data_IF_484263608261
#
_entry.id   IF_484263608261
#
_cell.length_a   1.000
_cell.length_b   1.000
_cell.length_c   1.000
_cell.angle_alpha   90.00
_cell.angle_beta   90.00
_cell.angle_gamma   90.00
#
_symmetry.space_group_name_H-M   'P 1'
#
loop_
_entity.id
_entity.type
_entity.pdbx_description
1 polymer ?
#
# COMPACT_ATOMS: atom_id res chain seq x y z
N UNK A 1 1.74 25.40 -2.52
CA UNK A 1 0.32 25.05 -2.10
C UNK A 1 0.03 26.56 -1.20
N UNK A 2 -0.81 27.36 -1.72
CA UNK A 2 -0.24 28.92 -0.40
C UNK A 2 -1.60 29.55 0.04
N UNK A 3 -2.31 28.23 0.19
CA UNK A 3 -3.96 28.58 1.26
C UNK A 3 -3.78 26.77 1.73
N UNK A 4 -3.35 26.38 1.87
CA UNK A 4 -3.34 24.81 2.89
C UNK A 4 -4.73 24.57 2.93
N UNK A 5 -5.73 24.31 2.00
CA UNK A 5 -7.00 24.73 1.55
C UNK A 5 -7.14 23.14 1.02
N UNK A 6 -8.03 22.06 1.87
CA UNK A 6 -8.46 20.67 1.57
C UNK A 6 -8.86 20.37 0.23
N UNK A 7 -8.24 19.55 -0.67
CA UNK A 7 -9.09 20.13 -2.11
C UNK A 7 -10.15 18.37 -1.95
N UNK A 8 -9.85 17.90 -1.56
CA UNK A 8 -10.67 16.63 -1.42
C UNK A 8 -11.86 16.33 -0.46
N UNK A 9 -12.37 17.58 0.49
CA UNK A 9 -13.66 17.32 1.07
C UNK A 9 -14.76 16.84 0.33
N UNK A 10 -15.09 15.70 -0.43
CA UNK A 10 -15.99 15.49 -1.26
C UNK A 10 -15.63 13.95 -1.00
N UNK A 11 -16.98 13.31 -0.66
CA UNK A 11 -16.57 11.75 -0.83
C UNK A 11 -16.63 11.33 -2.17
N UNK A 12 -16.43 11.70 -3.77
CA UNK A 12 -15.99 11.23 -4.99
C UNK A 12 -14.62 11.51 -4.75
N UNK A 13 -13.70 12.57 -3.75
CA UNK A 13 -12.53 13.28 -4.06
C UNK A 13 -11.47 12.16 -3.02
N UNK A 14 -11.80 11.78 -2.18
CA UNK A 14 -11.58 10.99 -1.19
C UNK A 14 -11.60 9.63 -1.54
N UNK A 15 -10.88 8.89 -1.64
CA UNK A 15 -11.05 7.37 -2.28
C UNK A 15 -10.80 6.36 -0.89
N UNK A 16 -11.97 5.85 -0.48
CA UNK A 16 -11.49 4.44 0.16
C UNK A 16 -11.23 3.52 -0.23
N UNK A 17 -10.47 2.19 0.12
CA UNK A 17 -10.90 0.92 -0.51
C UNK A 17 -12.03 0.55 -0.22
N UNK A 18 -12.39 -0.04 -1.70
CA UNK A 18 -13.73 -0.84 -1.60
C UNK A 18 -13.59 -1.98 -1.96
N UNK A 19 -15.13 -2.66 -2.01
CA UNK A 19 -14.84 -3.71 -2.58
C UNK A 19 -13.94 -4.87 -3.52
N UNK A 20 -13.31 -3.94 -4.18
CA UNK A 20 -12.32 -4.66 -5.41
C UNK A 20 -10.71 -4.67 -4.82
N UNK A 21 -10.59 -3.61 -3.94
CA UNK A 21 -9.30 -3.32 -3.30
C UNK A 21 -8.88 -4.16 -2.55
N UNK A 22 -9.55 -5.26 -1.86
CA UNK A 22 -8.84 -6.14 -1.22
C UNK A 22 -8.39 -7.59 -1.90
N UNK A 23 -7.72 -7.99 -1.06
CA UNK A 23 -6.61 -9.17 -2.01
C UNK A 23 -7.74 -10.50 -2.30
N UNK A 24 -7.61 -10.62 -3.56
CA UNK A 24 -8.08 -11.72 -4.19
C UNK A 24 -8.07 -13.23 -3.56
N UNK A 25 -6.99 -13.16 -2.75
CA UNK A 25 -6.65 -14.44 -1.66
C UNK A 25 -6.26 -13.88 -0.49
N UNK A 26 -7.47 -13.84 0.38
CA UNK A 26 -7.24 -13.25 1.97
C UNK A 26 -7.28 -14.84 2.84
N UNK A 27 -5.95 -14.66 3.38
CA UNK A 27 -6.08 -16.03 4.70
C UNK A 27 -5.51 -15.59 5.52
N UNK A 28 -6.64 -15.63 7.21
CA UNK A 28 -6.29 -15.27 8.20
C UNK A 28 -6.30 -16.56 9.26
N UNK A 29 -5.43 -16.30 9.68
CA UNK A 29 -5.53 -17.46 11.04
C UNK A 29 -5.16 -16.74 12.15
N UNK A 30 -6.02 -17.53 13.09
CA UNK A 30 -5.70 -16.95 14.43
C UNK A 30 -4.65 -18.11 15.56
N UNK A 31 -3.96 -17.42 16.16
CA UNK A 31 -2.95 -18.78 16.43
C UNK A 31 -3.41 -19.67 17.99
N UNK A 32 -3.56 -20.50 17.88
CA UNK A 32 -4.03 -21.65 18.41
C UNK A 32 -3.20 -21.92 19.49
N UNK A 33 -3.86 -22.42 20.89
CA UNK A 33 -3.14 -22.35 21.93
C UNK A 33 -2.42 -21.59 22.65
N UNK A 34 -2.61 -20.02 22.32
CA UNK A 34 -1.70 -19.13 22.75
C UNK A 34 -2.73 -18.11 23.72
N UNK A 35 -2.06 -18.94 24.96
CA UNK A 35 -3.06 -18.28 26.51
C UNK A 35 -2.41 -16.74 26.82
N UNK A 36 -3.66 -16.44 27.00
CA UNK A 36 -3.09 -15.01 27.77
C UNK A 36 -3.97 -15.22 29.30
N UNK A 37 -3.18 -15.34 30.15
CA UNK A 37 -3.89 -15.73 31.73
C UNK A 37 -4.23 -13.95 32.34
N UNK A 38 -3.57 -13.04 31.91
CA UNK A 38 -3.84 -11.66 32.16
C UNK A 38 -5.03 -10.95 31.38
N UNK A 39 -5.56 -11.63 30.29
CA UNK A 39 -6.59 -11.26 29.44
C UNK A 39 -7.72 -11.54 30.00
N UNK A 40 -8.91 -10.68 30.11
CA UNK A 40 -10.30 -11.25 30.62
C UNK A 40 -10.72 -12.22 29.51
N UNK A 41 -11.00 -13.46 30.18
CA UNK A 41 -11.85 -14.10 29.56
C UNK A 41 -10.38 -15.31 28.40
N UNK A 42 -9.05 -14.64 28.98
CA UNK A 42 -7.49 -14.75 28.00
C UNK A 42 -7.73 -14.61 26.52
N UNK A 43 -8.18 -13.48 26.64
CA UNK A 43 -8.44 -12.49 25.30
C UNK A 43 -7.23 -11.14 24.77
N UNK A 44 -7.40 -10.94 23.90
CA UNK A 44 -6.34 -10.00 23.36
C UNK A 44 -6.92 -8.85 22.78
N UNK A 45 -6.28 -8.03 22.79
CA UNK A 45 -6.66 -6.79 22.01
C UNK A 45 -6.16 -6.61 20.34
N UNK A 46 -7.22 -6.86 19.55
CA UNK A 46 -6.70 -7.32 18.02
C UNK A 46 -7.14 -5.86 17.02
N UNK A 47 -7.98 -4.46 17.68
CA UNK A 47 -8.38 -3.46 17.01
C UNK A 47 -7.13 -2.57 16.31
N UNK A 48 -5.76 -2.38 16.74
CA UNK A 48 -5.33 -1.60 16.13
C UNK A 48 -3.93 -2.68 15.30
N UNK A 49 -3.58 -3.61 16.02
CA UNK A 49 -2.77 -4.24 15.40
C UNK A 49 -2.24 -4.60 14.14
N UNK A 50 -3.34 -5.29 13.88
CA UNK A 50 -3.33 -5.50 12.36
C UNK A 50 -3.02 -4.69 11.61
N UNK A 51 -3.80 -3.26 11.71
CA UNK A 51 -3.54 -1.96 10.88
C UNK A 51 -1.72 -1.91 10.05
N UNK A 52 -1.05 -2.27 10.97
CA UNK A 52 0.22 -2.24 10.57
C UNK A 52 0.82 -3.47 9.74
N UNK A 53 -0.37 -4.28 9.46
CA UNK A 53 -0.10 -5.49 8.55
C UNK A 53 -0.04 -5.18 6.89
N UNK A 54 -0.92 -3.88 6.65
CA UNK A 54 -1.42 -3.53 5.55
C UNK A 54 0.03 -3.17 4.73
N UNK A 55 1.09 -2.67 5.48
CA UNK A 55 2.64 -2.54 4.97
C UNK A 55 2.96 -3.27 4.06
N UNK A 56 2.44 -4.59 4.26
CA UNK A 56 2.85 -6.25 3.50
C UNK A 56 2.58 -5.26 2.00
N UNK A 57 1.59 -4.97 1.75
CA UNK A 57 1.36 -4.46 0.33
C UNK A 57 2.56 -3.15 -0.16
N UNK A 58 2.19 -2.41 0.40
CA UNK A 58 3.36 -1.66 0.32
C UNK A 58 4.99 -2.25 -0.51
N UNK A 59 5.95 -2.98 0.68
CA UNK A 59 6.87 -4.05 0.61
C UNK A 59 6.56 -4.32 -1.21
N UNK A 60 5.82 -4.78 -1.20
CA UNK A 60 5.23 -5.85 -2.30
C UNK A 60 5.35 -5.16 -3.66
N UNK A 61 4.31 -3.83 -3.87
CA UNK A 61 4.24 -2.78 -4.94
C UNK A 61 5.92 -2.21 -5.25
N UNK A 62 6.63 -1.91 -4.17
CA UNK A 62 8.31 -1.83 -4.24
C UNK A 62 9.32 -2.57 -4.83
N UNK A 63 8.66 -4.03 -4.48
CA UNK A 63 9.83 -5.14 -4.88
C UNK A 63 9.44 -5.69 -6.36
N UNK A 64 7.80 -5.05 -6.58
CA UNK A 64 7.34 -5.28 -8.18
C UNK A 64 7.75 -4.49 -9.33
N UNK A 65 7.90 -3.10 -8.87
CA UNK A 65 8.51 -1.99 -9.12
C UNK A 65 9.98 -1.90 -9.41
N UNK A 66 10.46 -2.35 -8.90
CA UNK A 66 12.41 -2.98 -8.50
C UNK A 66 12.34 -3.72 -9.50
N UNK A 67 11.89 -5.58 -9.61
CA UNK A 67 11.83 -6.42 -10.55
C UNK A 67 11.97 -5.88 -12.43
N UNK A 68 10.52 -4.50 -12.28
CA UNK A 68 10.45 -4.09 -13.72
C UNK A 68 11.39 -3.51 -14.16
N UNK A 69 12.02 -2.63 -13.05
CA UNK A 69 13.38 -1.98 -13.24
C UNK A 69 14.51 -2.59 -13.80
N UNK A 70 14.26 -3.36 -13.21
CA UNK A 70 15.64 -4.71 -13.83
C UNK A 70 15.31 -5.35 -14.61
N UNK A 71 14.39 -5.69 -14.94
CA UNK A 71 14.00 -6.25 -16.55
C UNK A 71 14.34 -5.28 -17.85
N UNK A 72 14.28 -3.98 -17.25
CA UNK A 72 15.03 -3.07 -18.99
C UNK A 72 16.22 -2.82 -18.58
N UNK A 73 17.23 -3.06 -17.61
CA UNK A 73 18.11 -3.12 -17.76
C UNK A 73 18.69 -1.89 -17.02
N UNK A 74 17.69 -1.11 -16.07
CA UNK A 74 17.97 -0.29 -14.67
C UNK A 74 18.93 -0.73 -13.60
N UNK A 75 19.84 0.04 -13.01
CA UNK A 75 20.40 -0.48 -11.55
C UNK A 75 19.72 -1.25 -10.72
N UNK A 76 19.88 -2.09 -10.23
CA UNK A 76 19.45 -2.51 -9.14
C UNK A 76 19.21 -1.46 -7.62
N UNK A 77 18.69 -0.98 -7.33
CA UNK A 77 18.89 0.12 -6.57
C UNK A 77 17.38 0.50 -5.28
N UNK A 78 17.30 0.67 -4.24
CA UNK A 78 16.14 1.10 -3.24
C UNK A 78 15.80 2.21 -4.06
N UNK A 79 14.33 1.95 -4.35
CA UNK A 79 13.33 3.19 -4.60
C UNK A 79 13.04 3.89 -3.66
N UNK A 80 13.29 5.16 -3.77
CA UNK A 80 12.83 5.75 -2.72
C UNK A 80 11.33 6.46 -3.63
N UNK A 81 10.00 5.87 -2.40
CA UNK A 81 9.09 5.64 -3.11
C UNK A 81 8.48 6.34 -1.80
N UNK A 82 7.47 7.64 -1.29
CA UNK A 82 7.06 7.76 -0.57
C UNK A 82 5.65 7.24 0.01
N UNK A 83 4.87 7.27 0.72
CA UNK A 83 3.33 6.76 0.77
C UNK A 83 2.27 8.27 0.89
N UNK A 84 1.28 7.89 0.29
CA UNK A 84 0.89 6.81 -0.14
C UNK A 84 1.38 6.45 -1.70
N UNK A 85 1.35 4.84 -1.66
CA UNK A 85 1.39 4.51 -3.48
C UNK A 85 0.55 4.61 -4.00
N UNK A 86 -0.03 5.89 -4.70
CA UNK A 86 -1.32 6.06 -5.57
C UNK A 86 -0.19 5.65 -6.92
N UNK A 87 -1.25 4.96 -7.89
CA UNK A 87 -0.99 5.24 -9.10
C UNK A 87 -0.03 6.22 -9.82
N UNK A 88 -0.50 7.16 -9.75
CA UNK A 88 0.54 8.30 -10.05
C UNK A 88 2.29 7.87 -9.86
N UNK A 89 2.36 7.66 -8.48
CA UNK A 89 3.38 7.81 -7.80
C UNK A 89 3.95 6.25 -8.18
N UNK A 90 3.50 5.43 -8.03
CA UNK A 90 4.26 4.22 -8.89
C UNK A 90 4.29 4.73 -10.69
N UNK A 91 3.96 5.00 -11.12
CA UNK A 91 4.06 5.36 -12.38
C UNK A 91 5.04 5.87 -12.49
N UNK A 92 5.07 7.20 -12.27
CA UNK A 92 6.41 8.49 -12.01
C UNK A 92 7.62 7.84 -11.59
N UNK A 93 7.34 6.48 -10.35
CA UNK A 93 8.71 5.56 -10.17
C UNK A 93 8.76 4.46 -11.11
N UNK A 94 8.45 4.52 -12.07
CA UNK A 94 9.05 3.46 -13.13
C UNK A 94 9.64 3.52 -14.30
N UNK A 95 10.23 5.13 -14.36
CA UNK A 95 10.98 6.04 -15.42
C UNK A 95 10.84 5.37 -16.16
N UNK A 96 9.14 4.93 -16.50
CA UNK A 96 8.76 4.85 -18.07
C UNK A 96 8.45 6.22 -18.99
N UNK A 97 8.87 6.80 -20.09
CA UNK A 97 8.38 7.68 -20.52
C UNK A 97 7.12 8.23 -20.69
N UNK A 98 7.08 9.32 -19.96
CA UNK A 98 5.00 9.41 -20.19
C UNK A 98 4.62 10.17 -21.58
N UNK A 99 5.51 10.39 -22.43
CA UNK A 99 5.18 10.91 -23.63
C UNK A 99 4.14 9.70 -24.70
N UNK A 100 4.82 8.83 -24.16
CA UNK A 100 4.42 7.22 -24.71
C UNK A 100 2.52 7.09 -24.44
N UNK A 101 2.25 7.47 -23.37
CA UNK A 101 0.88 6.89 -22.59
C UNK A 101 -0.15 8.12 -23.35
N UNK A 102 0.46 9.35 -22.68
CA UNK A 102 -0.65 10.54 -22.98
C UNK A 102 -0.35 10.81 -24.76
N UNK A 103 -1.58 10.81 -24.90
CA UNK A 103 -2.21 11.47 -26.47
C UNK A 103 -2.27 13.19 -26.19
N UNK A 104 -1.74 13.68 -27.22
CA UNK A 104 -1.85 14.70 -27.45
C UNK A 104 -3.04 15.32 -27.60
#
# INVERSE_FOLDING_TARGET
PDTGRVLTNRTLKYEIPGAKDIPVDWRIYILKNADNPLGILRSKAVGEPPICLAISVLFAIRECLRSARMDVGLPDEWLKMDAPFTAENIFLSSEIDEKKYVRE
#
